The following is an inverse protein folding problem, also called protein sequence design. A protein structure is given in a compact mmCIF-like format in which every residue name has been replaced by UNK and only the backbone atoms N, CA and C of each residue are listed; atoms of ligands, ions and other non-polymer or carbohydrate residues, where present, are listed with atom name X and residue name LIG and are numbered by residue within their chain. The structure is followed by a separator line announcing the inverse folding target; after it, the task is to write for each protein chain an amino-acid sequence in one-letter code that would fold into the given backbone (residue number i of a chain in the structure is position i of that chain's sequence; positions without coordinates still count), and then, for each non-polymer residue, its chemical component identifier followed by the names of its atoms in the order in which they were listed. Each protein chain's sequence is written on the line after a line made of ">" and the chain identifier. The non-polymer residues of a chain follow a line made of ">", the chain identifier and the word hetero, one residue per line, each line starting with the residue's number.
data_IF_739351317215
#
_entry.id   IF_739351317215
#
_cell.length_a   1.000
_cell.length_b   1.000
_cell.length_c   1.000
_cell.angle_alpha   90.00
_cell.angle_beta   90.00
_cell.angle_gamma   90.00
#
_symmetry.space_group_name_H-M   'P 1'
#
loop_
_entity.id
_entity.type
_entity.pdbx_description
1 polymer ?
#
# COMPACT_ATOMS: atom_id res chain seq x y z
N UNK A 1 15.74 -4.80 1.79
CA UNK A 1 14.82 -4.83 0.67
C UNK A 1 13.76 -5.21 1.26
N UNK A 2 12.54 -4.97 0.33
CA UNK A 2 11.28 -4.89 0.88
C UNK A 2 10.98 -6.65 0.61
N UNK A 3 10.15 -7.45 1.50
CA UNK A 3 10.59 -8.93 1.51
C UNK A 3 9.26 -9.38 1.71
N UNK A 4 8.71 -10.85 1.90
CA UNK A 4 7.51 -11.34 2.44
C UNK A 4 7.44 -12.63 2.89
N UNK A 5 6.61 -12.36 3.81
CA UNK A 5 6.79 -14.32 4.71
C UNK A 5 5.43 -14.63 4.59
N UNK A 6 5.08 -16.03 3.76
CA UNK A 6 4.02 -16.34 3.82
C UNK A 6 3.55 -17.88 4.52
N UNK A 7 2.64 -17.33 4.70
CA UNK A 7 1.83 -19.01 5.45
C UNK A 7 1.80 -18.79 7.14
N UNK A 8 1.11 -19.13 8.01
CA UNK A 8 0.59 -18.94 9.05
C UNK A 8 1.50 -19.56 10.12
N UNK A 9 2.42 -20.52 9.81
CA UNK A 9 3.95 -21.24 10.66
C UNK A 9 4.99 -20.09 10.42
N UNK A 10 5.07 -20.17 9.01
CA UNK A 10 6.31 -18.66 8.90
C UNK A 10 5.84 -17.48 9.52
N UNK A 11 4.97 -16.97 9.72
CA UNK A 11 4.49 -15.90 9.99
C UNK A 11 4.80 -15.75 12.16
N UNK A 12 4.11 -17.02 12.12
CA UNK A 12 4.11 -16.71 13.52
C UNK A 12 5.86 -17.10 13.95
N UNK A 13 6.58 -17.95 13.14
CA UNK A 13 7.93 -18.32 13.50
C UNK A 13 8.87 -17.09 13.14
N UNK A 14 8.66 -15.95 12.69
CA UNK A 14 8.81 -14.53 12.44
C UNK A 14 8.72 -13.66 13.44
N UNK A 15 7.38 -13.66 13.69
CA UNK A 15 6.66 -12.52 15.01
C UNK A 15 7.82 -13.46 16.06
N UNK A 16 7.92 -14.61 16.54
CA UNK A 16 8.29 -15.74 18.24
C UNK A 16 9.88 -14.74 18.02
N UNK A 17 10.72 -14.72 16.46
CA UNK A 17 12.04 -14.92 16.55
C UNK A 17 12.41 -13.29 16.93
N UNK A 18 11.83 -12.44 16.47
CA UNK A 18 11.91 -10.80 16.57
C UNK A 18 12.10 -10.06 15.00
N UNK A 19 11.51 -10.86 14.18
CA UNK A 19 12.03 -10.58 12.90
C UNK A 19 10.91 -8.88 12.87
N UNK A 20 12.03 -7.98 12.35
CA UNK A 20 10.96 -6.84 11.80
C UNK A 20 10.39 -6.49 10.88
N UNK A 21 8.70 -6.69 10.81
CA UNK A 21 7.97 -6.98 10.54
C UNK A 21 6.91 -5.42 10.02
N UNK A 22 6.17 -5.01 8.82
CA UNK A 22 6.03 -3.57 9.10
C UNK A 22 4.43 -3.87 9.11
N UNK A 23 3.87 -4.79 8.60
CA UNK A 23 2.40 -5.23 8.57
C UNK A 23 2.28 -6.71 8.19
N UNK A 24 1.07 -7.53 9.27
CA UNK A 24 0.65 -8.91 9.41
C UNK A 24 -1.22 -8.53 8.53
N UNK A 25 -1.14 -9.47 7.42
CA UNK A 25 -2.06 -9.75 6.88
C UNK A 25 -2.90 -11.36 7.25
N UNK A 26 -4.08 -11.36 7.81
CA UNK A 26 -4.23 -12.42 8.31
C UNK A 26 -6.04 -12.95 7.90
N UNK A 27 -6.28 -14.09 7.58
CA UNK A 27 -7.71 -14.57 6.89
C UNK A 27 -8.30 -14.17 8.00
N UNK A 28 -9.58 -13.87 8.35
CA UNK A 28 -10.68 -13.85 8.73
C UNK A 28 -11.32 -14.76 9.87
N UNK A 29 -11.07 -15.52 8.97
CA UNK A 29 -12.24 -16.50 9.41
C UNK A 29 -11.23 -18.27 9.96
N UNK A 30 -9.86 -17.89 9.71
CA UNK A 30 -8.75 -18.97 11.03
C UNK A 30 -8.99 -17.73 12.06
N UNK A 31 -8.44 -19.49 12.60
CA UNK A 31 -7.84 -18.88 14.06
C UNK A 31 -6.33 -18.32 14.15
N UNK A 32 -5.96 -16.90 14.43
CA UNK A 32 -4.84 -16.10 14.56
C UNK A 32 -4.75 -15.31 15.74
N UNK A 33 -5.42 -15.98 16.95
CA UNK A 33 -5.25 -15.40 17.74
C UNK A 33 -3.98 -15.20 18.40
N UNK A 34 -2.67 -16.13 18.50
CA UNK A 34 -1.58 -15.97 18.64
C UNK A 34 -0.71 -14.85 17.94
N UNK A 35 -1.09 -14.85 16.69
CA UNK A 35 -0.58 -13.82 15.72
C UNK A 35 -0.88 -12.55 16.42
N UNK A 36 -2.29 -12.42 16.48
CA UNK A 36 -3.02 -10.98 16.87
C UNK A 36 -1.92 -10.69 17.85
N UNK A 37 -2.26 -11.37 19.20
CA UNK A 37 -1.00 -10.96 20.36
C UNK A 37 -0.44 -10.74 20.38
N UNK A 38 0.70 -11.03 19.27
CA UNK A 38 2.34 -10.97 19.27
C UNK A 38 2.32 -9.57 18.48
N UNK A 39 1.23 -9.62 17.52
CA UNK A 39 1.73 -8.39 16.56
C UNK A 39 0.98 -7.01 17.50
N UNK A 40 0.17 -7.10 18.24
CA UNK A 40 -0.12 -6.23 19.79
C UNK A 40 1.26 -5.69 20.25
N UNK A 41 1.48 -7.14 21.33
CA UNK A 41 2.63 -6.97 21.60
C UNK A 41 3.82 -5.94 21.06
N UNK A 42 4.29 -6.09 19.55
CA UNK A 42 5.21 -5.82 18.74
C UNK A 42 4.74 -4.44 18.22
N UNK A 43 3.38 -3.80 18.55
CA UNK A 43 2.79 -2.71 17.21
C UNK A 43 2.77 -2.76 16.17
N UNK A 44 3.29 -4.14 15.68
CA UNK A 44 3.41 -4.60 14.13
C UNK A 44 1.46 -3.88 13.99
N UNK A 45 1.53 -3.45 12.56
CA UNK A 45 -0.11 -2.94 11.92
C UNK A 45 -0.36 -4.55 11.64
N UNK A 46 -2.04 -4.76 12.11
CA UNK A 46 -2.67 -6.15 11.65
C UNK A 46 -3.44 -5.88 11.00
N UNK A 47 -4.11 -6.67 9.91
CA UNK A 47 -4.87 -6.22 8.70
C UNK A 47 -5.65 -7.97 8.73
N UNK A 48 -7.29 -7.48 8.59
CA UNK A 48 -7.51 -8.88 8.07
C UNK A 48 -8.30 -8.96 6.71
N UNK A 49 -8.19 -10.21 6.27
CA UNK A 49 -8.37 -10.24 4.77
C UNK A 49 -9.29 -11.47 4.64
N UNK A 50 -9.67 -11.69 3.54
CA UNK A 50 -10.13 -13.02 2.74
C UNK A 50 -9.25 -13.91 2.20
N UNK A 51 -9.38 -15.32 2.76
CA UNK A 51 -8.30 -16.00 2.03
C UNK A 51 -8.11 -15.87 0.70
N UNK A 52 -9.11 -15.43 -0.26
CA UNK A 52 -8.54 -14.88 -1.74
C UNK A 52 -8.13 -13.67 -2.08
N UNK A 53 -8.15 -12.66 -0.95
CA UNK A 53 -7.13 -11.77 -0.76
C UNK A 53 -5.92 -12.12 -0.54
N UNK A 54 -5.66 -12.99 0.44
CA UNK A 54 -4.11 -13.76 0.72
C UNK A 54 -3.69 -14.11 -0.30
N UNK A 55 -4.61 -15.11 -1.16
CA UNK A 55 -3.79 -15.84 -2.10
C UNK A 55 -3.12 -14.79 -3.46
N UNK A 56 -4.35 -13.10 -3.72
CA UNK A 56 -3.69 -12.48 -4.16
C UNK A 56 -2.78 -11.60 -4.21
N UNK A 57 -2.61 -11.66 -3.14
CA UNK A 57 -1.20 -10.84 -2.22
C UNK A 57 -0.09 -11.64 -2.00
N UNK A 58 -0.26 -12.97 -1.59
CA UNK A 58 1.20 -13.60 -1.39
C UNK A 58 2.32 -13.88 -2.72
N UNK A 59 2.97 -13.98 -2.53
CA UNK A 59 3.98 -14.82 -3.79
C UNK A 59 3.97 -16.17 -3.70
N UNK A 60 3.27 -16.74 -3.04
CA UNK A 60 3.18 -18.28 -3.29
C UNK A 60 1.47 -18.81 -3.09
N UNK A 61 1.05 -18.21 -3.38
CA UNK A 61 -0.60 -18.55 -3.14
C UNK A 61 -1.42 -18.94 -1.70
N UNK A 62 -0.38 -18.71 -0.57
CA UNK A 62 -0.54 -18.65 0.77
C UNK A 62 -2.11 -17.72 1.08
N UNK A 63 -3.08 -18.95 1.98
CA UNK A 63 -4.74 -18.20 2.06
C UNK A 63 -4.32 -17.70 3.49
N UNK A 64 -3.48 -18.03 4.33
CA UNK A 64 -3.98 -18.10 5.98
C UNK A 64 -3.27 -16.81 6.76
N UNK A 65 -1.61 -16.59 6.51
CA UNK A 65 -1.12 -15.23 7.28
C UNK A 65 -0.30 -14.72 5.85
N UNK A 66 -0.28 -13.67 5.64
CA UNK A 66 1.44 -12.76 5.12
C UNK A 66 1.69 -12.05 5.84
N UNK A 67 3.09 -11.71 5.90
CA UNK A 67 3.48 -10.72 6.69
C UNK A 67 4.62 -9.70 5.70
N UNK A 68 4.70 -8.58 5.74
CA UNK A 68 5.81 -7.67 5.14
C UNK A 68 6.65 -7.34 5.75
N UNK A 69 8.44 -6.95 5.13
CA UNK A 69 9.36 -6.49 5.17
C UNK A 69 9.90 -5.37 4.62
N UNK A 70 10.43 -4.39 5.09
CA UNK A 70 11.06 -3.48 4.07
C UNK A 70 10.14 -2.60 3.60
N UNK A 71 8.78 -2.14 3.80
CA UNK A 71 7.50 -1.54 3.02
C UNK A 71 7.04 -0.78 4.24
N UNK A 72 6.61 0.45 3.79
CA UNK A 72 5.84 1.07 4.80
C UNK A 72 4.33 1.59 3.46
N UNK A 73 3.40 0.73 4.33
CA UNK A 73 1.86 0.55 3.94
C UNK A 73 1.14 1.77 4.32
N UNK A 74 1.46 2.29 4.93
CA UNK A 74 0.99 3.95 5.73
C UNK A 74 1.61 5.07 5.74
N UNK A 75 0.79 6.02 5.70
CA UNK A 75 1.86 7.53 6.57
C UNK A 75 0.74 8.75 5.17
N UNK A 76 0.35 10.09 6.09
CA UNK A 76 0.26 11.05 5.82
C UNK A 76 0.79 11.52 4.21
N UNK A 77 0.21 12.62 3.58
CA UNK A 77 0.98 13.03 2.70
C UNK A 77 2.23 13.77 3.24
N UNK A 78 2.29 14.42 4.32
CA UNK A 78 3.67 14.76 4.71
C UNK A 78 4.59 13.99 4.88
N UNK A 79 4.10 13.01 5.90
CA UNK A 79 5.07 11.84 6.03
C UNK A 79 5.93 11.26 5.03
N UNK A 80 5.33 10.70 3.72
CA UNK A 80 5.03 10.22 2.78
C UNK A 80 6.43 11.08 1.88
N UNK A 81 6.43 12.43 2.04
CA UNK A 81 7.44 13.82 1.24
C UNK A 81 8.34 13.42 2.04
N UNK A 82 8.58 13.42 3.71
CA UNK A 82 9.27 13.73 4.44
C UNK A 82 10.40 12.23 4.28
N UNK A 83 9.76 10.89 3.89
CA UNK A 83 10.38 9.58 3.79
C UNK A 83 11.24 9.45 2.79
N UNK A 84 10.62 10.40 1.49
CA UNK A 84 11.36 10.35 0.09
C UNK A 84 11.29 9.62 -0.54
N UNK A 85 11.77 9.25 -1.84
CA UNK A 85 11.45 7.94 -2.57
C UNK A 85 10.76 8.71 -4.04
N UNK A 86 10.23 7.38 -4.72
CA UNK A 86 9.13 7.78 -5.75
C UNK A 86 8.17 7.77 -5.11
N UNK A 87 6.79 8.97 -5.81
CA UNK A 87 5.95 9.12 -5.23
C UNK A 87 5.01 9.38 -6.56
N UNK A 88 4.18 8.26 -6.88
CA UNK A 88 3.12 8.31 -8.24
C UNK A 88 1.81 9.68 -8.31
N UNK A 89 1.73 10.37 -8.86
CA UNK A 89 0.83 11.22 -8.24
C UNK A 89 -0.40 11.44 -9.92
N UNK A 90 -1.43 10.89 -9.17
CA UNK A 90 -3.02 11.18 -10.28
C UNK A 90 -3.71 12.08 -10.13
N UNK A 91 -3.45 13.08 -11.18
CA UNK A 91 -4.29 13.99 -11.42
C UNK A 91 -6.09 14.13 -12.05
N UNK A 92 -7.32 14.12 -11.51
CA UNK A 92 -8.57 14.22 -12.72
C UNK A 92 -8.61 12.85 -13.31
N UNK A 93 -8.05 11.74 -13.01
CA UNK A 93 -8.17 10.40 -13.38
C UNK A 93 -9.82 10.07 -13.24
N UNK A 94 -10.65 9.86 -13.83
CA UNK A 94 -12.19 9.37 -13.90
C UNK A 94 -12.46 8.26 -13.77
N UNK A 95 -11.95 7.52 -14.47
CA UNK A 95 -12.44 5.71 -14.42
C UNK A 95 -11.96 5.18 -12.81
N UNK A 96 -12.47 4.69 -11.96
CA UNK A 96 -12.23 3.94 -11.08
C UNK A 96 -10.89 2.85 -11.02
N UNK A 97 -11.58 1.95 -12.31
CA UNK A 97 -11.12 1.02 -12.38
C UNK A 97 -9.22 1.03 -13.18
N UNK A 98 -9.30 2.57 -13.52
CA UNK A 98 -8.18 3.08 -14.34
C UNK A 98 -7.23 3.42 -13.04
N UNK A 99 -7.83 3.70 -12.39
CA UNK A 99 -7.04 4.42 -10.78
C UNK A 99 -6.20 3.26 -10.12
N UNK A 100 -7.19 1.70 -10.14
CA UNK A 100 -6.87 1.01 -9.44
C UNK A 100 -5.89 0.12 -10.37
N UNK A 101 -5.86 0.14 -11.47
CA UNK A 101 -4.74 -0.17 -12.46
C UNK A 101 -3.34 0.16 -12.48
N UNK A 102 -3.84 1.67 -12.15
CA UNK A 102 -2.38 2.77 -11.98
C UNK A 102 -1.92 2.57 -10.42
N UNK A 103 -2.72 1.87 -9.45
CA UNK A 103 -1.96 2.09 -8.15
C UNK A 103 -1.36 0.57 -8.38
N UNK A 104 -1.96 -0.40 -8.85
CA UNK A 104 -1.30 -1.68 -9.35
C UNK A 104 0.38 -1.60 -9.93
N UNK A 105 0.43 -1.01 -11.01
CA UNK A 105 1.30 -0.74 -11.68
C UNK A 105 2.23 0.31 -11.10
N UNK A 106 2.06 1.01 -10.53
CA UNK A 106 3.06 1.75 -9.39
C UNK A 106 3.69 0.87 -8.14
N UNK A 107 2.77 0.16 -8.15
CA UNK A 107 3.32 -0.93 -6.71
C UNK A 107 4.61 -1.76 -7.23
N UNK A 108 3.86 -2.71 -8.32
CA UNK A 108 5.11 -3.39 -8.96
C UNK A 108 6.22 -2.53 -9.57
N UNK A 109 6.18 -1.42 -9.57
CA UNK A 109 7.09 -1.01 -10.42
C UNK A 109 8.11 -0.02 -9.48
N UNK A 110 7.70 -0.79 -7.70
CA UNK A 110 8.59 0.13 -7.38
C UNK A 110 8.26 1.08 -6.47
N UNK A 111 6.98 2.02 -6.64
CA UNK A 111 6.62 3.31 -5.80
C UNK A 111 6.89 3.22 -4.92
N UNK A 112 7.35 4.06 -3.92
CA UNK A 112 6.85 4.31 -2.52
C UNK A 112 5.53 4.70 -2.01
N UNK A 113 4.77 5.53 -2.77
CA UNK A 113 3.31 5.70 -2.53
C UNK A 113 2.62 6.38 -4.05
N UNK A 114 1.45 6.57 -3.59
CA UNK A 114 -0.08 6.56 -4.91
C UNK A 114 -0.34 8.03 -3.81
N UNK A 115 -0.22 8.77 -4.50
CA UNK A 115 -1.51 10.12 -4.12
C UNK A 115 -2.24 10.65 -5.56
N UNK A 116 -3.70 10.65 -5.08
CA UNK A 116 -4.38 10.27 -5.65
C UNK A 116 -5.27 12.12 -5.79
N UNK A 117 -5.41 12.80 -6.34
CA UNK A 117 -6.19 13.96 -6.53
C UNK A 117 -7.83 13.94 -7.12
N UNK A 118 -8.75 13.33 -6.64
CA UNK A 118 -9.80 12.91 -7.25
C UNK A 118 -10.77 12.59 -5.81
N UNK A 119 -12.00 13.24 -6.49
CA UNK A 119 -13.27 12.65 -5.48
C UNK A 119 -13.81 11.73 -6.08
N UNK A 120 -14.06 10.45 -4.94
CA UNK A 120 -14.51 9.43 -5.01
C UNK A 120 -15.74 8.67 -4.13
N UNK A 121 -16.87 8.37 -4.27
CA UNK A 121 -17.43 7.66 -3.21
C UNK A 121 -16.77 6.55 -2.75
N UNK A 122 -17.63 6.12 -1.69
CA UNK A 122 -17.71 4.81 -0.73
C UNK A 122 -17.24 3.60 -2.05
N UNK A 123 -18.15 3.69 -2.84
CA UNK A 123 -18.54 2.43 -3.52
C UNK A 123 -17.46 2.48 -4.73
N UNK A 124 -16.89 3.85 -5.25
CA UNK A 124 -15.83 4.11 -6.18
C UNK A 124 -14.70 4.18 -5.93
N UNK A 125 -14.28 3.93 -4.61
CA UNK A 125 -13.03 3.51 -3.80
C UNK A 125 -12.71 1.98 -3.52
N UNK A 126 -14.16 1.27 -3.21
CA UNK A 126 -13.92 0.13 -3.03
C UNK A 126 -13.92 -0.79 -4.61
N UNK A 127 -14.40 -0.15 -5.91
CA UNK A 127 -13.87 -0.56 -7.36
C UNK A 127 -12.19 -0.55 -7.63
N UNK A 128 -11.87 0.66 -6.97
CA UNK A 128 -10.51 1.24 -7.41
C UNK A 128 -9.80 0.20 -6.53
N UNK A 129 -10.02 -0.25 -5.29
CA UNK A 129 -9.38 -1.54 -4.25
C UNK A 129 -9.53 -2.69 -4.68
N UNK A 130 -10.54 -3.37 -5.09
CA UNK A 130 -10.61 -4.14 -6.23
C UNK A 130 -10.05 -4.35 -7.55
N UNK A 131 -9.77 -3.53 -8.55
CA UNK A 131 -8.96 -3.29 -9.71
C UNK A 131 -7.75 -3.55 -9.25
N UNK A 132 -7.09 -2.69 -8.20
CA UNK A 132 -5.51 -2.76 -8.13
C UNK A 132 -5.43 -3.82 -7.15
N UNK A 133 -5.92 -5.19 -7.22
CA UNK A 133 -5.74 -6.29 -6.60
C UNK A 133 -5.41 -5.98 -5.42
N UNK A 134 -5.57 -5.19 -4.75
CA UNK A 134 -5.48 -5.16 -3.23
C UNK A 134 -3.95 -4.21 -3.08
N UNK A 135 -3.41 -3.74 -3.99
CA UNK A 135 -1.88 -3.01 -3.91
C UNK A 135 -1.81 -2.27 -2.91
N UNK A 136 -3.41 -1.66 -2.61
CA UNK A 136 -3.70 -0.63 -1.35
C UNK A 136 -3.12 -1.33 -0.04
N UNK A 137 -2.77 -2.28 0.29
CA UNK A 137 -2.01 -2.78 1.06
C UNK A 137 -1.00 -3.17 1.29
N UNK A 138 -0.29 -2.60 0.32
CA UNK A 138 1.13 -2.67 -0.07
C UNK A 138 1.97 -1.40 -0.13
N UNK A 139 1.18 -0.37 -0.12
CA UNK A 139 1.99 1.36 -0.23
C UNK A 139 0.83 2.00 -0.04
N UNK A 140 1.10 3.06 0.91
CA UNK A 140 0.13 3.97 0.87
C UNK A 140 -0.29 4.87 -0.45
N UNK A 141 -1.38 5.04 0.05
CA UNK A 141 -2.55 5.06 -1.29
C UNK A 141 -3.37 6.71 -0.69
N UNK A 142 -3.04 7.97 -0.90
CA UNK A 142 -3.54 9.19 -0.05
C UNK A 142 -4.59 9.51 -0.98
N UNK A 143 -5.50 10.19 -0.47
CA UNK A 143 -6.14 11.37 -1.26
C UNK A 143 -6.03 12.84 -0.55
N UNK A 144 -5.56 13.64 -1.52
CA UNK A 144 -5.30 14.91 -1.25
C UNK A 144 -5.81 15.94 -2.90
N UNK A 145 -5.65 17.12 -2.80
CA UNK A 145 -5.82 18.31 -3.33
C UNK A 145 -4.44 18.60 -4.08
N UNK A 146 -4.31 18.89 -5.25
CA UNK A 146 -3.44 19.49 -5.95
C UNK A 146 -2.63 20.57 -5.34
N UNK A 147 -3.02 21.43 -4.80
CA UNK A 147 -3.09 22.43 -3.67
C UNK A 147 -2.03 22.15 -2.82
N UNK A 148 -2.40 20.75 -2.07
CA UNK A 148 -2.07 20.27 -0.54
C UNK A 148 -0.40 19.71 -1.32
N UNK A 149 -0.76 18.50 -2.03
CA UNK A 149 0.63 18.36 -3.08
C UNK A 149 1.74 18.92 -2.98
N UNK A 150 1.18 20.45 -4.17
CA UNK A 150 2.13 21.41 -4.64
C UNK A 150 3.01 21.60 -3.12
N UNK A 151 1.83 22.14 -2.37
CA UNK A 151 2.18 23.14 -1.27
C UNK A 151 3.21 22.19 -0.08
N UNK A 152 3.16 20.52 0.12
CA UNK A 152 3.61 19.61 0.63
C UNK A 152 5.03 19.85 -0.20
N UNK A 153 4.73 19.22 -1.20
CA UNK A 153 6.13 19.03 -2.23
C UNK A 153 7.05 19.83 -1.67
N UNK A 154 6.78 21.39 -2.28
CA UNK A 154 7.49 22.61 -1.99
C UNK A 154 8.27 22.46 -0.36
N UNK A 155 7.40 22.46 0.57
CA UNK A 155 7.71 22.29 1.69
C UNK A 155 9.29 21.33 2.13
N UNK A 156 8.84 19.98 1.81
CA UNK A 156 9.64 18.83 1.69
C UNK A 156 10.71 19.15 0.61
N UNK A 157 10.78 19.96 -0.16
CA UNK A 157 12.03 19.72 -1.09
C UNK A 157 12.02 18.90 -2.24
N UNK A 158 10.78 18.34 -2.38
CA UNK A 158 10.65 17.06 -3.54
C UNK A 158 10.41 17.74 -4.93
N UNK A 159 11.13 17.24 -6.01
CA UNK A 159 11.30 17.10 -7.44
C UNK A 159 10.05 16.75 -7.76
N UNK A 160 9.16 17.84 -8.37
CA UNK A 160 7.91 17.39 -9.46
C UNK A 160 8.48 17.02 -10.50
N UNK A 161 7.74 15.96 -11.61
CA UNK A 161 8.31 15.61 -13.03
C UNK A 161 6.80 15.22 -12.91
N UNK A 162 6.02 16.07 -14.22
CA UNK A 162 5.03 15.75 -14.96
C UNK A 162 5.06 15.23 -16.44
N UNK A 163 4.59 14.25 -16.72
CA UNK A 163 4.17 13.26 -17.47
C UNK A 163 2.85 13.63 -18.45
N UNK A 164 2.95 14.29 -19.88
CA UNK A 164 1.24 14.75 -20.21
C UNK A 164 1.78 14.48 -21.60
N UNK A 165 0.77 14.08 -22.43
CA UNK A 165 0.80 13.85 -23.46
C UNK A 165 0.81 14.97 -24.80
N UNK A 166 0.40 16.10 -23.98
CA UNK A 166 -0.11 17.36 -24.59
C UNK A 166 1.27 18.13 -24.39
N UNK A 167 2.46 17.81 -23.41
CA UNK A 167 3.56 18.30 -23.29
C UNK A 167 4.35 18.50 -24.37
N UNK A 168 4.85 20.01 -24.91
CA UNK A 168 6.30 20.21 -25.70
C UNK A 168 7.08 20.00 -24.89
N UNK A 169 8.16 19.13 -25.63
CA UNK A 169 9.43 19.00 -25.05
C UNK A 169 10.20 19.83 -25.51
N UNK A 170 10.64 20.28 -23.82
CA UNK A 170 11.94 21.59 -24.25
C UNK A 170 13.13 21.04 -23.63
#
# INVERSE_FOLDING_TARGET
>A
MAGQVTGRDAVLSALQNGQELDMVLVDREKDTTLIRQLCEERGILLQEGSANDLWRMSHDGSQDALALTGRNTEGTLDEIMQRGGTIWFFDGVEYSTNLGFAIRTAEVSGADAVVLNVSKTHEERRTIRRASMRADRFIPVVYSTSEDILATAKSNQVKIIVAEDTGKVG
#
